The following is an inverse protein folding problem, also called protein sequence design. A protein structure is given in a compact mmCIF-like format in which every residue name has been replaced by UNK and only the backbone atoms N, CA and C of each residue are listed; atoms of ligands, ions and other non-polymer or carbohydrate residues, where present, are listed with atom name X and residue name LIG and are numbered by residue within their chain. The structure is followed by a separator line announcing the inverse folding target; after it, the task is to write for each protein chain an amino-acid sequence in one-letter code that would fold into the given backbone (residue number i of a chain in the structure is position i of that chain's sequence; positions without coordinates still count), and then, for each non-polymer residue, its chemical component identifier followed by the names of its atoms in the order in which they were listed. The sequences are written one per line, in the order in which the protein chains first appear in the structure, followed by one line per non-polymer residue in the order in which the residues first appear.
data_IF_334595968396
#
_entry.id   IF_334595968396
#
_cell.length_a   1.000
_cell.length_b   1.000
_cell.length_c   1.000
_cell.angle_alpha   90.00
_cell.angle_beta   90.00
_cell.angle_gamma   90.00
#
_symmetry.space_group_name_H-M   'P 1'
#
loop_
_entity.id
_entity.type
_entity.pdbx_description
1 polymer ?
#
# COMPACT_ATOMS: atom_id res chain seq x y z
N UNK A 1 -47.27 5.38 -16.82
CA UNK A 1 -46.93 4.32 -15.85
C UNK A 1 -47.51 3.88 -14.48
N UNK A 2 -47.53 2.80 -13.90
CA UNK A 2 -47.89 2.45 -12.58
C UNK A 2 -47.45 2.81 -11.89
N UNK A 3 -47.62 3.10 -9.99
CA UNK A 3 -46.93 3.83 -9.10
C UNK A 3 -46.00 2.24 -8.88
N UNK A 4 -46.74 1.33 -8.53
CA UNK A 4 -46.44 0.11 -8.49
C UNK A 4 -45.33 -0.90 -9.46
N UNK A 5 -45.60 -0.75 -10.73
CA UNK A 5 -44.63 -0.69 -11.71
C UNK A 5 -43.30 -0.40 -11.55
N UNK A 6 -43.06 1.43 -11.49
CA UNK A 6 -42.10 1.93 -11.68
C UNK A 6 -41.59 1.67 -9.93
N UNK A 7 -42.16 1.30 -8.81
CA UNK A 7 -41.57 1.15 -7.46
C UNK A 7 -40.57 -0.82 -7.98
N UNK A 8 -41.70 -1.74 -8.42
CA UNK A 8 -41.13 -2.93 -8.92
C UNK A 8 -39.51 -2.84 -9.63
N UNK A 9 -39.64 -2.13 -10.64
CA UNK A 9 -38.17 -1.92 -11.51
C UNK A 9 -37.12 -1.22 -10.94
N UNK A 10 -37.44 -0.77 -10.20
CA UNK A 10 -36.48 0.28 -9.01
C UNK A 10 -36.14 -1.04 -8.04
N UNK A 11 -36.96 -2.06 -7.29
CA UNK A 11 -36.42 -2.90 -6.87
C UNK A 11 -35.61 -4.16 -7.36
N UNK A 12 -35.81 -4.18 -8.42
CA UNK A 12 -34.88 -5.36 -9.44
C UNK A 12 -33.54 -4.49 -9.70
N UNK A 13 -33.37 -3.64 -10.43
CA UNK A 13 -32.31 -2.51 -10.51
C UNK A 13 -31.42 -2.66 -9.00
N UNK A 14 -31.82 -2.71 -7.51
CA UNK A 14 -30.76 -2.47 -6.89
C UNK A 14 -30.48 -3.80 -6.13
N UNK A 15 -31.05 -4.98 -7.05
CA UNK A 15 -29.99 -6.04 -6.57
C UNK A 15 -29.14 -6.48 -7.66
N UNK A 16 -28.59 -5.58 -8.61
CA UNK A 16 -27.40 -5.70 -9.33
C UNK A 16 -26.65 -4.54 -9.12
N UNK A 17 -26.48 -4.19 -7.80
CA UNK A 17 -25.55 -3.21 -7.48
C UNK A 17 -24.76 -4.38 -6.37
N UNK A 18 -23.13 -4.33 -6.96
CA UNK A 18 -22.01 -4.84 -6.31
C UNK A 18 -21.14 -3.28 -5.90
N UNK A 19 -20.73 -3.12 -4.70
CA UNK A 19 -19.60 -2.10 -4.48
C UNK A 19 -17.96 -2.86 -5.32
N UNK A 20 -17.40 -2.20 -5.29
CA UNK A 20 -15.85 -2.37 -5.90
C UNK A 20 -15.28 -2.87 -4.90
N UNK A 21 -14.92 -3.29 -4.72
CA UNK A 21 -13.61 -4.39 -3.82
C UNK A 21 -12.25 -3.74 -3.68
N UNK A 22 -12.21 -3.30 -2.63
CA UNK A 22 -10.73 -2.56 -2.85
C UNK A 22 -9.77 -3.17 -1.67
N UNK A 23 -8.74 -3.92 -2.29
CA UNK A 23 -7.79 -4.73 -1.48
C UNK A 23 -6.42 -3.63 -0.79
N UNK A 24 -6.46 -3.26 0.79
CA UNK A 24 -5.39 -2.69 1.10
C UNK A 24 -4.79 -2.90 2.12
N UNK A 25 -3.33 -2.65 2.11
CA UNK A 25 -2.43 -2.73 3.11
C UNK A 25 -1.98 -1.74 3.82
N UNK A 26 -1.61 -1.60 4.98
CA UNK A 26 -0.35 -1.30 6.04
C UNK A 26 0.32 -1.80 6.59
N UNK A 27 1.70 -1.09 6.53
CA UNK A 27 2.82 -2.54 7.05
C UNK A 27 4.11 -0.70 7.90
N UNK A 28 3.80 -1.22 9.60
CA UNK A 28 5.54 -0.51 9.78
C UNK A 28 6.84 -1.22 8.91
N UNK A 29 7.55 -0.79 8.45
CA UNK A 29 8.38 -1.24 7.57
C UNK A 29 10.23 -0.95 8.35
N UNK A 30 9.99 -0.56 9.66
CA UNK A 30 10.87 0.19 10.23
C UNK A 30 12.66 0.74 9.44
N UNK A 31 11.98 1.75 10.16
CA UNK A 31 13.47 2.87 9.47
C UNK A 31 14.82 1.90 9.44
N UNK A 32 15.59 2.54 8.71
CA UNK A 32 17.05 2.46 8.39
C UNK A 32 18.29 2.54 9.40
N UNK A 33 17.79 1.81 9.97
CA UNK A 33 19.06 2.05 11.32
C UNK A 33 20.12 1.20 11.72
N UNK A 34 21.46 1.62 12.00
CA UNK A 34 22.80 0.78 12.16
C UNK A 34 22.82 0.20 13.24
N UNK A 35 21.69 0.15 14.46
CA UNK A 35 21.47 -0.93 15.54
C UNK A 35 21.20 -2.32 15.17
N UNK A 36 20.22 -2.17 14.60
CA UNK A 36 19.47 -3.02 13.43
C UNK A 36 20.07 -3.62 12.62
N UNK A 37 21.29 -3.32 11.62
CA UNK A 37 21.84 -3.98 11.01
C UNK A 37 23.16 -4.65 11.80
N UNK A 38 23.77 -4.17 12.70
CA UNK A 38 24.52 -4.71 14.14
C UNK A 38 24.15 -6.18 14.66
N UNK A 39 22.97 -6.40 14.69
CA UNK A 39 21.77 -7.37 14.74
C UNK A 39 21.08 -8.32 13.75
N UNK A 40 22.01 -8.07 12.57
CA UNK A 40 21.64 -9.10 11.26
C UNK A 40 20.05 -8.69 10.74
N UNK A 41 19.83 -7.47 11.26
CA UNK A 41 18.31 -7.13 10.66
C UNK A 41 18.37 -6.05 9.62
N UNK A 42 19.56 -6.07 9.22
CA UNK A 42 19.52 -4.51 7.91
C UNK A 42 18.51 -3.82 7.17
N UNK A 43 18.19 -3.31 6.72
CA UNK A 43 17.46 -2.96 5.69
C UNK A 43 16.92 -3.50 4.92
N UNK A 44 18.56 -3.37 3.84
CA UNK A 44 19.10 -3.91 2.37
C UNK A 44 18.77 -5.06 2.39
N UNK A 45 18.32 -6.30 3.71
CA UNK A 45 18.32 -7.78 3.16
C UNK A 45 16.75 -7.74 3.72
N UNK A 46 16.40 -6.86 4.55
CA UNK A 46 14.39 -6.90 4.34
C UNK A 46 13.57 -6.46 3.34
N UNK A 47 14.44 -5.02 2.76
CA UNK A 47 13.64 -4.51 1.96
C UNK A 47 13.14 -5.92 0.72
N UNK A 48 14.43 -6.78 0.00
CA UNK A 48 13.73 -7.75 -0.86
C UNK A 48 12.58 -8.06 -0.04
N UNK A 49 12.77 -9.04 0.51
CA UNK A 49 11.48 -9.82 1.54
C UNK A 49 10.01 -9.29 1.42
N UNK A 50 10.10 -7.68 1.96
CA UNK A 50 9.24 -7.12 1.67
C UNK A 50 8.71 -6.61 0.52
N UNK A 51 9.59 -6.60 -0.59
CA UNK A 51 9.02 -6.07 -1.74
C UNK A 51 8.64 -7.69 -2.61
N UNK A 52 8.90 -9.05 -2.20
CA UNK A 52 8.44 -10.10 -3.04
C UNK A 52 7.15 -9.97 -1.81
N UNK A 53 7.00 -9.66 -0.59
CA UNK A 53 5.61 -9.94 0.10
C UNK A 53 4.84 -9.22 -0.61
N UNK A 54 4.75 -7.66 -0.49
CA UNK A 54 4.13 -7.06 -1.38
C UNK A 54 3.60 -7.49 -2.82
N UNK A 55 4.77 -7.68 -3.63
CA UNK A 55 4.32 -8.37 -4.74
C UNK A 55 3.36 -9.77 -4.98
N UNK A 56 3.57 -10.41 -4.15
CA UNK A 56 2.43 -11.57 -3.98
C UNK A 56 1.07 -11.07 -3.76
N UNK A 57 1.18 -10.48 -2.34
CA UNK A 57 -0.28 -9.79 -2.34
C UNK A 57 -0.95 -8.68 -2.82
N UNK A 58 -0.07 -8.01 -3.88
CA UNK A 58 -0.54 -6.93 -4.65
C UNK A 58 -2.07 -6.35 -4.28
N UNK A 59 -1.66 -5.40 -3.34
CA UNK A 59 -2.58 -4.59 -2.72
C UNK A 59 -2.72 -3.38 -3.63
N UNK A 60 -4.00 -2.90 -3.86
CA UNK A 60 -4.56 -1.95 -4.98
C UNK A 60 -3.91 -0.46 -3.91
N UNK A 61 -3.77 -0.46 -2.84
CA UNK A 61 -3.18 0.65 -2.07
C UNK A 61 -2.31 0.07 -0.80
N UNK A 62 -0.85 0.71 -0.67
CA UNK A 62 0.04 0.39 0.35
C UNK A 62 0.33 1.72 1.43
N UNK A 63 -0.06 1.86 2.56
CA UNK A 63 0.62 2.28 3.36
C UNK A 63 1.44 1.82 4.05
N UNK A 64 2.74 2.61 4.73
CA UNK A 64 3.62 2.56 5.00
C UNK A 64 3.87 3.69 5.80
N UNK A 65 5.07 3.25 7.47
CA UNK A 65 5.42 3.85 8.28
C UNK A 65 6.68 3.75 8.85
N UNK A 66 8.12 4.49 9.15
CA UNK A 66 8.95 4.66 9.67
C UNK A 66 10.05 4.65 8.71
N UNK A 67 9.48 5.45 7.20
CA UNK A 67 9.96 5.19 6.06
C UNK A 67 10.52 6.69 5.89
N UNK A 68 12.55 6.12 5.70
CA UNK A 68 13.54 7.59 4.92
C UNK A 68 13.24 7.57 4.09
N UNK A 69 14.02 9.06 3.54
CA UNK A 69 13.95 8.97 2.19
C UNK A 69 14.46 7.82 1.47
N UNK A 70 15.67 7.43 1.55
CA UNK A 70 16.20 6.51 0.96
C UNK A 70 15.93 5.48 0.85
N UNK A 71 15.16 4.49 1.81
CA UNK A 71 14.48 3.76 2.41
C UNK A 71 13.02 3.58 0.88
N UNK A 72 12.19 4.90 0.75
CA UNK A 72 11.28 5.31 -0.41
C UNK A 72 12.41 5.31 -1.57
N UNK A 73 13.13 5.55 -1.69
CA UNK A 73 13.65 4.90 -3.17
C UNK A 73 13.91 4.03 -3.65
N UNK A 74 14.56 2.93 -2.59
CA UNK A 74 14.96 1.51 -2.47
C UNK A 74 13.61 0.97 -3.24
N UNK A 75 12.33 0.94 -2.18
CA UNK A 75 11.36 0.74 -2.71
C UNK A 75 10.90 1.53 -4.13
N UNK A 76 10.73 2.42 -4.13
CA UNK A 76 10.58 2.87 -5.97
C UNK A 76 11.19 2.06 -6.86
N UNK A 77 12.78 1.89 -7.00
CA UNK A 77 13.65 1.12 -7.73
C UNK A 77 13.19 0.08 -8.03
N UNK A 78 12.54 -0.81 -6.70
CA UNK A 78 12.22 -2.57 -6.99
C UNK A 78 10.81 -2.34 -7.98
N UNK A 79 9.94 -1.27 -7.32
CA UNK A 79 8.52 -1.17 -8.40
C UNK A 79 8.50 -0.78 -9.52
N UNK A 80 9.89 -0.24 -10.03
CA UNK A 80 9.60 0.04 -11.54
C UNK A 80 10.38 -1.20 -12.17
N UNK A 81 11.28 -2.12 -11.29
CA UNK A 81 12.13 -3.47 -11.86
C UNK A 81 10.75 -4.35 -12.02
N UNK A 82 10.48 -4.39 -11.05
CA UNK A 82 8.39 -5.06 -10.93
C UNK A 82 7.59 -5.07 -12.05
N UNK A 83 7.41 -3.93 -12.97
CA UNK A 83 6.46 -3.62 -13.98
C UNK A 83 5.10 -4.07 -13.26
N UNK A 84 4.56 -3.15 -12.15
CA UNK A 84 3.23 -2.74 -11.85
C UNK A 84 3.42 -1.14 -12.36
N UNK A 85 2.44 -0.67 -12.71
CA UNK A 85 2.24 0.97 -13.21
C UNK A 85 1.58 1.33 -11.90
N UNK A 86 2.12 1.48 -10.30
CA UNK A 86 1.27 2.19 -9.14
C UNK A 86 2.06 3.69 -9.35
N UNK A 87 1.26 4.54 -9.58
CA UNK A 87 1.12 5.91 -9.40
C UNK A 87 1.44 6.28 -7.63
N UNK A 88 2.52 6.28 -7.88
CA UNK A 88 3.15 7.00 -6.41
C UNK A 88 2.56 8.11 -5.65
N UNK A 89 1.59 8.16 -5.26
CA UNK A 89 0.96 9.48 -4.57
C UNK A 89 1.44 9.23 -3.28
N UNK A 90 2.46 10.06 -2.88
CA UNK A 90 2.90 10.47 -1.60
C UNK A 90 2.36 11.69 -0.55
N UNK A 91 1.71 11.74 0.26
CA UNK A 91 1.66 12.38 1.39
C UNK A 91 2.52 12.36 2.67
N UNK A 92 4.03 12.91 2.72
CA UNK A 92 4.51 12.66 3.61
C UNK A 92 4.50 13.32 4.88
N UNK A 93 3.84 12.84 5.73
CA UNK A 93 4.21 14.04 7.55
C UNK A 93 5.21 13.23 7.83
N UNK A 94 6.42 14.41 7.40
CA UNK A 94 7.74 14.06 7.97
C UNK A 94 7.37 13.92 9.77
N UNK A 95 7.62 13.07 9.76
CA UNK A 95 8.10 12.61 11.44
C UNK A 95 9.64 13.21 11.34
N UNK A 96 10.20 14.08 11.71
CA UNK A 96 11.67 14.83 11.94
C UNK A 96 11.92 13.33 13.07
N UNK A 97 12.98 12.75 12.96
CA UNK A 97 13.21 12.14 13.95
C UNK A 97 13.97 12.61 14.58
N UNK A 98 13.49 13.67 15.64
CA UNK A 98 14.89 14.62 16.71
C UNK A 98 15.67 13.19 17.26
N UNK A 99 17.12 13.37 16.97
CA UNK A 99 18.23 12.73 17.15
C UNK A 99 17.75 11.86 18.60
N UNK A 100 18.27 10.80 18.57
CA UNK A 100 18.69 9.54 19.26
C UNK A 100 20.17 9.22 18.69
#
# INVERSE_FOLDING_TARGET
MNKLTTLFLALLLSCSLSAQRLYVGTYNIRYNNPNDEKEGNAWTQRCSHLCDFINFEQPEIFGTQEVLVGQLHDLGWFYKLALLDFELIFEVKMQESEGV
#
